data_IF_968194167012
#
_entry.id   IF_968194167012
#
_cell.length_a   1.000
_cell.length_b   1.000
_cell.length_c   1.000
_cell.angle_alpha   90.00
_cell.angle_beta   90.00
_cell.angle_gamma   90.00
#
_symmetry.space_group_name_H-M   'P 1'
#
loop_
_entity.id
_entity.type
_entity.pdbx_description
1 polymer ?
2 non-polymer ?
3 water ?
#
# COMPACT_ATOMS: atom_id res chain seq x y z
N UNK A 9 17.77 -14.35 24.97
CA UNK A 9 17.04 -13.53 25.92
C UNK A 9 15.84 -12.81 25.29
N UNK A 10 15.05 -13.52 24.48
CA UNK A 10 13.86 -12.96 23.84
C UNK A 10 12.60 -13.11 24.71
N UNK A 11 11.81 -12.03 24.85
CA UNK A 11 10.55 -12.09 25.61
C UNK A 11 9.46 -12.83 24.85
N UNK A 12 8.22 -12.70 25.32
CA UNK A 12 7.07 -13.32 24.67
C UNK A 12 6.29 -12.23 23.95
N UNK A 13 5.78 -12.55 22.76
CA UNK A 13 5.11 -11.56 21.93
C UNK A 13 5.97 -11.26 20.72
N UNK A 14 7.16 -11.85 20.72
CA UNK A 14 8.16 -11.66 19.69
C UNK A 14 8.18 -12.80 18.66
N UNK A 15 7.17 -13.67 18.72
CA UNK A 15 7.12 -14.82 17.83
C UNK A 15 7.04 -14.40 16.36
N UNK A 16 6.22 -13.40 16.07
CA UNK A 16 6.12 -12.88 14.70
C UNK A 16 7.49 -12.41 14.22
N UNK A 17 8.17 -11.64 15.06
CA UNK A 17 9.50 -11.12 14.74
C UNK A 17 10.49 -12.24 14.42
N UNK A 18 10.51 -13.27 15.26
CA UNK A 18 11.42 -14.40 15.08
C UNK A 18 11.18 -15.08 13.73
N UNK A 19 9.91 -15.18 13.37
CA UNK A 19 9.54 -15.85 12.14
C UNK A 19 10.12 -15.08 10.96
N UNK A 20 9.87 -13.77 10.95
CA UNK A 20 10.44 -12.89 9.95
C UNK A 20 11.96 -12.99 9.92
N UNK A 21 12.57 -13.04 11.10
CA UNK A 21 14.02 -13.12 11.21
C UNK A 21 14.54 -14.39 10.57
N UNK A 22 13.79 -15.48 10.73
CA UNK A 22 14.17 -16.78 10.18
C UNK A 22 14.13 -16.68 8.67
N UNK A 23 13.08 -16.06 8.14
CA UNK A 23 12.98 -15.85 6.70
C UNK A 23 14.16 -15.07 6.16
N UNK A 24 14.67 -14.13 6.94
CA UNK A 24 15.80 -13.29 6.51
C UNK A 24 17.09 -14.10 6.35
N UNK A 25 17.03 -15.37 6.69
CA UNK A 25 18.20 -16.23 6.58
C UNK A 25 18.09 -17.17 5.38
N UNK A 26 17.10 -16.94 4.53
CA UNK A 26 16.96 -17.73 3.31
C UNK A 26 18.08 -17.36 2.35
N UNK A 27 18.71 -16.21 2.61
CA UNK A 27 19.80 -15.71 1.79
C UNK A 27 20.92 -15.11 2.65
N UNK A 28 22.17 -15.17 2.15
CA UNK A 28 23.34 -14.56 2.77
C UNK A 28 23.13 -13.10 3.15
N UNK A 29 22.93 -12.23 2.15
CA UNK A 29 22.53 -10.85 2.42
C UNK A 29 21.03 -10.78 2.59
N UNK A 30 20.61 -10.39 3.77
CA UNK A 30 19.22 -10.28 4.24
C UNK A 30 18.44 -9.17 3.55
N UNK A 31 19.13 -8.13 3.13
CA UNK A 31 18.45 -7.03 2.45
C UNK A 31 17.93 -7.53 1.10
N UNK A 32 18.60 -8.54 0.55
CA UNK A 32 18.21 -9.11 -0.74
C UNK A 32 16.94 -9.93 -0.60
N UNK A 33 16.78 -10.54 0.57
CA UNK A 33 15.56 -11.30 0.87
C UNK A 33 14.28 -10.46 0.73
N UNK A 34 14.26 -9.30 1.38
CA UNK A 34 13.09 -8.42 1.28
C UNK A 34 12.81 -8.00 -0.16
N UNK A 35 13.86 -7.68 -0.91
CA UNK A 35 13.65 -7.28 -2.30
C UNK A 35 13.07 -8.43 -3.12
N UNK A 36 13.63 -9.62 -2.95
CA UNK A 36 13.19 -10.79 -3.68
C UNK A 36 11.69 -11.01 -3.45
N UNK A 37 11.27 -10.93 -2.18
CA UNK A 37 9.86 -11.08 -1.86
C UNK A 37 9.01 -9.96 -2.49
N UNK A 38 9.47 -8.72 -2.39
CA UNK A 38 8.74 -7.58 -2.94
C UNK A 38 8.53 -7.74 -4.44
N UNK A 39 9.58 -8.22 -5.10
CA UNK A 39 9.51 -8.48 -6.54
C UNK A 39 8.50 -9.57 -6.87
N UNK A 40 8.63 -10.72 -6.21
CA UNK A 40 7.67 -11.81 -6.39
C UNK A 40 6.23 -11.33 -6.14
N UNK A 41 6.03 -10.61 -5.04
CA UNK A 41 4.70 -10.09 -4.71
C UNK A 41 4.17 -9.21 -5.83
N UNK A 42 5.03 -8.34 -6.34
CA UNK A 42 4.66 -7.47 -7.47
C UNK A 42 4.18 -8.29 -8.66
N UNK A 43 4.96 -9.32 -8.99
CA UNK A 43 4.63 -10.21 -10.10
C UNK A 43 3.23 -10.84 -9.95
N UNK A 44 2.94 -11.37 -8.77
CA UNK A 44 1.63 -11.95 -8.50
C UNK A 44 0.52 -10.90 -8.64
N UNK A 45 0.73 -9.73 -8.04
CA UNK A 45 -0.29 -8.68 -8.03
C UNK A 45 -0.63 -8.26 -9.45
N UNK A 46 0.42 -8.09 -10.25
CA UNK A 46 0.30 -7.73 -11.66
C UNK A 46 -0.51 -8.73 -12.46
N UNK A 47 -0.22 -10.01 -12.27
CA UNK A 47 -0.96 -11.07 -12.94
C UNK A 47 -2.47 -10.97 -12.65
N UNK A 48 -2.82 -10.71 -11.38
CA UNK A 48 -4.21 -10.54 -10.98
C UNK A 48 -4.84 -9.34 -11.70
N UNK A 49 -4.08 -8.25 -11.75
CA UNK A 49 -4.53 -7.03 -12.42
C UNK A 49 -4.78 -7.28 -13.89
N UNK A 50 -3.89 -8.04 -14.52
CA UNK A 50 -4.03 -8.37 -15.94
C UNK A 50 -5.29 -9.19 -16.18
N UNK A 51 -5.55 -10.11 -15.27
CA UNK A 51 -6.74 -10.94 -15.35
C UNK A 51 -8.00 -10.10 -15.24
N UNK A 52 -8.01 -9.21 -14.25
CA UNK A 52 -9.16 -8.31 -14.06
C UNK A 52 -9.40 -7.46 -15.30
N UNK A 53 -8.30 -6.94 -15.86
CA UNK A 53 -8.38 -6.13 -17.07
C UNK A 53 -8.98 -6.90 -18.23
N UNK A 54 -8.51 -8.13 -18.44
CA UNK A 54 -8.98 -8.96 -19.55
C UNK A 54 -10.43 -9.36 -19.33
N UNK A 55 -10.75 -9.74 -18.11
CA UNK A 55 -12.09 -10.19 -17.74
C UNK A 55 -13.08 -9.02 -17.64
N UNK A 56 -12.65 -7.84 -18.05
CA UNK A 56 -13.51 -6.67 -18.07
C UNK A 56 -13.65 -6.18 -19.49
N UNK A 57 -12.55 -6.27 -20.25
CA UNK A 57 -12.59 -6.03 -21.68
C UNK A 57 -13.43 -7.12 -22.34
N UNK A 58 -13.55 -8.27 -21.69
CA UNK A 58 -14.37 -9.38 -22.16
C UNK A 58 -15.84 -9.26 -21.73
N UNK A 59 -16.07 -8.74 -20.52
CA UNK A 59 -17.40 -8.75 -19.86
C UNK A 59 -18.33 -7.68 -20.36
N UNK A 60 -17.78 -6.48 -20.47
CA UNK A 60 -18.48 -5.36 -21.06
C UNK A 60 -18.99 -5.80 -22.43
N UNK A 61 -18.09 -6.42 -23.18
CA UNK A 61 -18.40 -7.05 -24.46
C UNK A 61 -19.64 -7.93 -24.42
N UNK A 62 -19.73 -8.79 -23.40
CA UNK A 62 -20.85 -9.72 -23.30
C UNK A 62 -22.14 -8.98 -22.97
N UNK A 63 -21.98 -7.89 -22.20
CA UNK A 63 -23.10 -7.06 -21.78
C UNK A 63 -23.62 -6.16 -22.91
N UNK A 64 -22.70 -5.63 -23.71
CA UNK A 64 -23.05 -4.61 -24.69
C UNK A 64 -23.32 -5.11 -26.11
N UNK A 65 -22.80 -6.29 -26.45
CA UNK A 65 -22.98 -6.85 -27.80
C UNK A 65 -24.31 -7.58 -27.95
N UNK B 11 -1.05 26.74 -13.93
CA UNK B 11 -2.04 26.51 -14.98
C UNK B 11 -3.42 26.16 -14.40
N UNK B 12 -4.18 25.38 -15.18
CA UNK B 12 -5.46 24.84 -14.72
C UNK B 12 -5.38 23.32 -14.81
N UNK B 13 -5.79 22.65 -13.74
CA UNK B 13 -5.60 21.22 -13.59
C UNK B 13 -4.70 20.98 -12.38
N UNK B 14 -4.17 22.08 -11.86
CA UNK B 14 -3.23 22.10 -10.75
C UNK B 14 -3.90 22.43 -9.40
N UNK B 15 -5.23 22.45 -9.40
CA UNK B 15 -6.00 22.77 -8.18
C UNK B 15 -5.68 21.81 -7.05
N UNK B 16 -5.62 20.51 -7.35
CA UNK B 16 -5.28 19.51 -6.34
C UNK B 16 -3.93 19.84 -5.72
N UNK B 17 -2.95 20.12 -6.58
CA UNK B 17 -1.61 20.44 -6.15
C UNK B 17 -1.58 21.64 -5.22
N UNK B 18 -2.27 22.71 -5.61
CA UNK B 18 -2.35 23.92 -4.81
C UNK B 18 -2.90 23.64 -3.41
N UNK B 19 -3.91 22.77 -3.36
CA UNK B 19 -4.56 22.46 -2.10
C UNK B 19 -3.57 21.77 -1.17
N UNK B 20 -2.88 20.77 -1.71
CA UNK B 20 -1.81 20.12 -0.98
C UNK B 20 -0.75 21.11 -0.53
N UNK B 21 -0.37 22.02 -1.43
CA UNK B 21 0.67 23.01 -1.13
C UNK B 21 0.25 23.88 0.04
N UNK B 22 -1.04 24.24 0.07
CA UNK B 22 -1.60 25.06 1.13
C UNK B 22 -1.47 24.32 2.46
N UNK B 23 -1.83 23.04 2.45
CA UNK B 23 -1.67 22.19 3.64
C UNK B 23 -0.22 22.16 4.16
N UNK B 24 0.74 22.19 3.24
CA UNK B 24 2.16 22.18 3.64
C UNK B 24 2.59 23.44 4.39
N UNK B 25 1.69 24.40 4.49
CA UNK B 25 1.99 25.64 5.20
C UNK B 25 1.36 25.67 6.59
N UNK B 26 0.80 24.54 7.02
CA UNK B 26 0.26 24.43 8.37
C UNK B 26 1.39 24.45 9.38
N UNK B 27 2.61 24.22 8.89
CA UNK B 27 3.81 24.20 9.73
C UNK B 27 4.97 24.84 9.01
N UNK B 28 5.90 25.43 9.80
CA UNK B 28 7.14 26.03 9.28
C UNK B 28 7.86 25.10 8.33
N UNK B 29 8.11 23.87 8.74
CA UNK B 29 8.76 22.92 7.85
C UNK B 29 7.73 21.99 7.19
N UNK B 30 7.41 22.26 5.92
CA UNK B 30 6.41 21.49 5.15
C UNK B 30 6.64 19.99 5.21
N UNK B 31 7.90 19.59 5.40
CA UNK B 31 8.23 18.18 5.50
C UNK B 31 7.64 17.60 6.78
N UNK B 32 7.47 18.45 7.79
CA UNK B 32 6.87 18.02 9.05
C UNK B 32 5.38 17.78 8.90
N UNK B 33 4.76 18.52 7.99
CA UNK B 33 3.34 18.37 7.74
C UNK B 33 3.03 16.94 7.30
N UNK B 34 3.78 16.45 6.32
CA UNK B 34 3.53 15.11 5.80
C UNK B 34 3.69 14.05 6.87
N UNK B 35 4.73 14.20 7.69
CA UNK B 35 4.94 13.24 8.76
C UNK B 35 3.82 13.26 9.77
N UNK B 36 3.44 14.47 10.19
CA UNK B 36 2.33 14.64 11.13
C UNK B 36 1.08 13.90 10.66
N UNK B 37 0.75 14.06 9.39
CA UNK B 37 -0.43 13.40 8.83
C UNK B 37 -0.25 11.87 8.81
N UNK B 38 0.93 11.43 8.38
CA UNK B 38 1.22 9.99 8.32
C UNK B 38 1.08 9.34 9.70
N UNK B 39 1.61 10.03 10.71
CA UNK B 39 1.48 9.58 12.09
C UNK B 39 0.00 9.49 12.52
N UNK B 40 -0.76 10.57 12.33
CA UNK B 40 -2.16 10.58 12.69
C UNK B 40 -2.91 9.45 11.97
N UNK B 41 -2.67 9.31 10.68
CA UNK B 41 -3.31 8.26 9.90
C UNK B 41 -2.99 6.88 10.48
N UNK B 42 -1.72 6.66 10.82
CA UNK B 42 -1.32 5.41 11.46
C UNK B 42 -2.14 5.14 12.72
N UNK B 43 -2.24 6.17 13.56
CA UNK B 43 -2.99 6.07 14.81
C UNK B 43 -4.43 5.62 14.57
N UNK B 44 -5.08 6.25 13.61
CA UNK B 44 -6.46 5.88 13.26
C UNK B 44 -6.57 4.45 12.76
N UNK B 45 -5.68 4.07 11.83
CA UNK B 45 -5.72 2.72 11.25
C UNK B 45 -5.53 1.66 12.33
N UNK B 46 -4.58 1.93 13.23
CA UNK B 46 -4.28 1.04 14.35
C UNK B 46 -5.52 0.83 15.21
N UNK B 47 -6.20 1.91 15.53
CA UNK B 47 -7.40 1.84 16.36
C UNK B 47 -8.44 0.90 15.76
N UNK B 48 -8.64 1.01 14.45
CA UNK B 48 -9.57 0.15 13.73
C UNK B 48 -9.13 -1.30 13.80
N UNK B 49 -7.83 -1.52 13.61
CA UNK B 49 -7.26 -2.86 13.69
C UNK B 49 -7.49 -3.46 15.08
N UNK B 50 -7.28 -2.65 16.12
CA UNK B 50 -7.49 -3.09 17.50
C UNK B 50 -8.94 -3.51 17.72
N UNK B 51 -9.86 -2.73 17.17
CA UNK B 51 -11.29 -3.03 17.26
C UNK B 51 -11.62 -4.36 16.57
N UNK B 52 -11.10 -4.55 15.36
CA UNK B 52 -11.34 -5.78 14.62
C UNK B 52 -10.79 -6.97 15.40
N UNK B 53 -9.61 -6.81 15.97
CA UNK B 53 -8.98 -7.85 16.77
C UNK B 53 -9.84 -8.23 17.98
N UNK B 54 -10.32 -7.23 18.70
CA UNK B 54 -11.14 -7.46 19.89
C UNK B 54 -12.48 -8.07 19.50
N UNK B 55 -13.09 -7.52 18.45
CA UNK B 55 -14.40 -7.96 17.98
C UNK B 55 -14.34 -9.33 17.27
N UNK B 56 -13.17 -9.96 17.33
CA UNK B 56 -12.96 -11.28 16.74
C UNK B 56 -12.59 -12.26 17.83
N UNK B 57 -11.83 -11.78 18.81
CA UNK B 57 -11.57 -12.55 20.00
C UNK B 57 -12.87 -12.64 20.77
N UNK B 58 -13.78 -11.70 20.58
CA UNK B 58 -15.08 -11.73 21.23
C UNK B 58 -16.01 -12.73 20.53
N UNK B 59 -15.65 -13.17 19.33
CA UNK B 59 -16.46 -14.12 18.59
C UNK B 59 -16.01 -15.59 18.71
N UNK B 60 -14.69 -15.83 18.84
CA UNK B 60 -14.18 -17.20 19.05
C UNK B 60 -14.73 -17.76 20.35
N UNK B 61 -15.16 -16.85 21.20
CA UNK B 61 -15.57 -17.12 22.56
C UNK B 61 -17.03 -17.51 22.55
N UNK B 62 -17.84 -16.61 22.00
CA UNK B 62 -19.26 -16.84 21.72
C UNK B 62 -19.49 -18.17 21.02
N UNK B 63 -18.66 -18.42 20.00
CA UNK B 63 -18.72 -19.65 19.21
C UNK B 63 -18.72 -20.93 20.05
N UNK B 64 -18.06 -20.89 21.21
CA UNK B 64 -18.02 -22.05 22.10
C UNK B 64 -18.74 -21.83 23.44
N UNK B 65 -20.03 -21.52 23.37
CA UNK B 65 -20.87 -21.35 24.55
C UNK B 65 -22.27 -21.86 24.30
N UNK C 11 17.33 -23.63 2.53
CA UNK C 11 16.42 -24.50 3.30
C UNK C 11 15.05 -24.65 2.66
N UNK C 12 14.00 -24.71 3.48
CA UNK C 12 12.61 -24.75 3.00
C UNK C 12 11.84 -23.60 3.63
N UNK C 13 10.80 -23.15 2.95
CA UNK C 13 10.13 -21.92 3.31
C UNK C 13 10.77 -20.80 2.52
N UNK C 14 11.94 -21.09 1.99
CA UNK C 14 12.68 -20.13 1.19
C UNK C 14 12.30 -20.17 -0.30
N UNK C 15 11.30 -20.98 -0.64
CA UNK C 15 10.88 -21.13 -2.03
C UNK C 15 10.40 -19.80 -2.61
N UNK C 16 9.61 -19.05 -1.83
CA UNK C 16 9.15 -17.74 -2.28
C UNK C 16 10.34 -16.86 -2.62
N UNK C 17 11.29 -16.80 -1.68
CA UNK C 17 12.49 -16.00 -1.84
C UNK C 17 13.25 -16.33 -3.13
N UNK C 18 13.47 -17.63 -3.34
CA UNK C 18 14.17 -18.11 -4.54
C UNK C 18 13.46 -17.66 -5.83
N UNK C 19 12.14 -17.69 -5.81
CA UNK C 19 11.37 -17.32 -6.96
C UNK C 19 11.63 -15.84 -7.28
N UNK C 20 11.50 -15.00 -6.26
CA UNK C 20 11.79 -13.59 -6.41
C UNK C 20 13.22 -13.37 -6.88
N UNK C 21 14.15 -14.13 -6.30
CA UNK C 21 15.55 -14.02 -6.67
C UNK C 21 15.76 -14.31 -8.15
N UNK C 22 15.04 -15.31 -8.64
CA UNK C 22 15.10 -15.70 -10.05
C UNK C 22 14.61 -14.56 -10.92
N UNK C 23 13.51 -13.93 -10.53
CA UNK C 23 12.98 -12.77 -11.24
C UNK C 23 14.00 -11.64 -11.33
N UNK C 24 14.78 -11.45 -10.26
CA UNK C 24 15.79 -10.40 -10.22
C UNK C 24 16.91 -10.60 -11.25
N UNK C 25 16.88 -11.74 -11.95
CA UNK C 25 17.89 -12.03 -12.95
C UNK C 25 17.35 -11.83 -14.36
N UNK C 26 16.15 -11.23 -14.47
CA UNK C 26 15.60 -10.91 -15.77
C UNK C 26 16.40 -9.76 -16.40
N UNK C 27 17.15 -9.06 -15.56
CA UNK C 27 17.98 -7.94 -15.98
C UNK C 27 19.33 -7.96 -15.29
N UNK C 28 20.37 -7.45 -15.97
CA UNK C 28 21.72 -7.30 -15.42
C UNK C 28 21.71 -6.65 -14.04
N UNK C 29 21.05 -5.49 -13.94
CA UNK C 29 20.90 -4.82 -12.66
C UNK C 29 19.55 -5.17 -12.00
N UNK C 30 19.59 -6.08 -11.02
CA UNK C 30 18.39 -6.55 -10.29
C UNK C 30 17.56 -5.42 -9.73
N UNK C 31 18.19 -4.29 -9.46
CA UNK C 31 17.47 -3.15 -8.94
C UNK C 31 16.55 -2.59 -10.01
N UNK C 32 16.94 -2.78 -11.27
CA UNK C 32 16.10 -2.35 -12.40
C UNK C 32 14.85 -3.19 -12.54
N UNK C 33 14.96 -4.46 -12.15
CA UNK C 33 13.82 -5.37 -12.20
C UNK C 33 12.67 -4.85 -11.35
N UNK C 34 12.97 -4.47 -10.11
CA UNK C 34 11.91 -4.00 -9.21
C UNK C 34 11.25 -2.74 -9.75
N UNK C 35 12.06 -1.83 -10.29
CA UNK C 35 11.49 -0.62 -10.86
C UNK C 35 10.60 -0.91 -12.06
N UNK C 36 11.09 -1.75 -12.96
CA UNK C 36 10.31 -2.14 -14.13
C UNK C 36 8.93 -2.68 -13.73
N UNK C 37 8.90 -3.54 -12.72
CA UNK C 37 7.64 -4.09 -12.26
C UNK C 37 6.76 -2.99 -11.65
N UNK C 38 7.35 -2.16 -10.80
CA UNK C 38 6.61 -1.09 -10.16
C UNK C 38 5.95 -0.16 -11.18
N UNK C 39 6.70 0.16 -12.23
CA UNK C 39 6.21 0.98 -13.33
C UNK C 39 5.04 0.30 -14.06
N UNK C 40 5.22 -0.95 -14.45
CA UNK C 40 4.15 -1.70 -15.10
C UNK C 40 2.89 -1.75 -14.21
N UNK C 41 3.08 -2.08 -12.94
CA UNK C 41 1.96 -2.12 -12.00
C UNK C 41 1.22 -0.79 -11.95
N UNK C 42 1.98 0.29 -11.89
CA UNK C 42 1.40 1.64 -11.89
C UNK C 42 0.54 1.83 -13.12
N UNK C 43 1.08 1.47 -14.27
CA UNK C 43 0.37 1.61 -15.54
C UNK C 43 -0.98 0.88 -15.51
N UNK C 44 -0.98 -0.35 -15.02
CA UNK C 44 -2.21 -1.13 -14.90
C UNK C 44 -3.22 -0.48 -13.95
N UNK C 45 -2.75 -0.07 -12.78
CA UNK C 45 -3.62 0.52 -11.76
C UNK C 45 -4.29 1.78 -12.29
N UNK C 46 -3.49 2.58 -12.98
CA UNK C 46 -3.95 3.84 -13.57
C UNK C 46 -5.08 3.59 -14.58
N UNK C 47 -4.87 2.59 -15.44
CA UNK C 47 -5.87 2.24 -16.44
C UNK C 47 -7.21 1.91 -15.78
N UNK C 48 -7.15 1.16 -14.69
CA UNK C 48 -8.36 0.82 -13.94
C UNK C 48 -9.02 2.08 -13.39
N UNK C 49 -8.21 2.96 -12.84
CA UNK C 49 -8.68 4.22 -12.28
C UNK C 49 -9.37 5.06 -13.35
N UNK C 50 -8.75 5.11 -14.53
CA UNK C 50 -9.33 5.85 -15.64
C UNK C 50 -10.69 5.29 -16.05
N UNK C 51 -10.80 3.96 -16.05
CA UNK C 51 -12.06 3.29 -16.36
C UNK C 51 -13.14 3.64 -15.35
N UNK C 52 -12.80 3.54 -14.06
CA UNK C 52 -13.73 3.89 -13.00
C UNK C 52 -14.19 5.33 -13.13
N UNK C 53 -13.25 6.23 -13.41
CA UNK C 53 -13.56 7.64 -13.59
C UNK C 53 -14.55 7.84 -14.74
N UNK C 54 -14.27 7.22 -15.88
CA UNK C 54 -15.13 7.36 -17.06
C UNK C 54 -16.50 6.74 -16.81
N UNK C 55 -16.49 5.54 -16.23
CA UNK C 55 -17.72 4.79 -15.94
C UNK C 55 -18.52 5.39 -14.78
N UNK C 56 -18.08 6.57 -14.31
CA UNK C 56 -18.78 7.30 -13.25
C UNK C 56 -19.27 8.64 -13.81
N UNK C 57 -18.46 9.26 -14.64
CA UNK C 57 -18.91 10.44 -15.39
C UNK C 57 -20.02 10.03 -16.36
N UNK C 58 -20.03 8.76 -16.73
CA UNK C 58 -21.03 8.20 -17.64
C UNK C 58 -22.28 7.78 -16.88
N UNK C 59 -22.02 7.13 -15.75
CA UNK C 59 -23.05 6.45 -14.97
C UNK C 59 -23.55 7.24 -13.77
N UNK D 11 -3.14 28.36 11.97
CA UNK D 11 -4.17 28.61 10.95
C UNK D 11 -5.32 27.60 11.02
N UNK D 12 -6.25 27.69 10.07
CA UNK D 12 -7.39 26.78 10.00
C UNK D 12 -7.21 25.78 8.86
N UNK D 13 -7.70 24.56 9.06
CA UNK D 13 -7.51 23.48 8.10
C UNK D 13 -6.41 22.55 8.58
N UNK D 14 -5.57 23.09 9.45
CA UNK D 14 -4.36 22.45 9.95
C UNK D 14 -4.57 21.62 11.21
N UNK D 15 -5.83 21.44 11.60
CA UNK D 15 -6.16 20.70 12.83
C UNK D 15 -5.65 19.26 12.78
N UNK D 16 -5.83 18.60 11.64
CA UNK D 16 -5.33 17.24 11.47
C UNK D 16 -3.82 17.21 11.71
N UNK D 17 -3.12 18.14 11.08
CA UNK D 17 -1.66 18.22 11.18
C UNK D 17 -1.21 18.37 12.63
N UNK D 18 -1.85 19.28 13.35
CA UNK D 18 -1.53 19.54 14.75
C UNK D 18 -1.71 18.30 15.61
N UNK D 19 -2.76 17.55 15.31
CA UNK D 19 -3.03 16.34 16.06
C UNK D 19 -1.89 15.35 15.88
N UNK D 20 -1.52 15.13 14.62
CA UNK D 20 -0.38 14.27 14.30
C UNK D 20 0.89 14.77 14.96
N UNK D 21 1.07 16.08 14.94
CA UNK D 21 2.26 16.69 15.53
C UNK D 21 2.33 16.42 17.03
N UNK D 22 1.17 16.43 17.67
CA UNK D 22 1.07 16.18 19.11
C UNK D 22 1.46 14.73 19.39
N UNK D 23 0.97 13.81 18.57
CA UNK D 23 1.36 12.42 18.70
C UNK D 23 2.88 12.22 18.59
N UNK D 24 3.53 13.00 17.73
CA UNK D 24 4.97 12.89 17.54
C UNK D 24 5.76 13.28 18.78
N UNK D 25 5.06 13.75 19.82
CA UNK D 25 5.71 14.15 21.05
C UNK D 25 5.52 13.09 22.14
N UNK D 26 4.98 11.94 21.77
CA UNK D 26 4.86 10.82 22.70
C UNK D 26 6.24 10.25 23.02
N UNK D 27 7.21 10.58 22.16
CA UNK D 27 8.59 10.14 22.33
C UNK D 27 9.57 11.27 22.02
N UNK D 28 10.76 11.25 22.67
CA UNK D 28 11.85 12.18 22.42
C UNK D 28 12.18 12.37 20.93
N UNK D 29 12.47 11.31 20.21
CA UNK D 29 12.64 11.48 18.78
C UNK D 29 11.29 11.20 18.08
N UNK D 30 10.56 12.28 17.68
CA UNK D 30 9.29 12.14 16.94
C UNK D 30 9.39 11.13 15.80
N UNK D 31 10.59 10.95 15.30
CA UNK D 31 10.81 9.97 14.23
C UNK D 31 10.61 8.56 14.78
N UNK D 32 10.84 8.39 16.08
CA UNK D 32 10.62 7.10 16.73
C UNK D 32 9.15 6.78 16.87
N UNK D 33 8.33 7.81 17.05
CA UNK D 33 6.89 7.64 17.11
C UNK D 33 6.35 6.94 15.86
N UNK D 34 6.73 7.43 14.69
CA UNK D 34 6.21 6.85 13.44
C UNK D 34 6.62 5.39 13.30
N UNK D 35 7.87 5.09 13.65
CA UNK D 35 8.33 3.72 13.57
C UNK D 35 7.58 2.80 14.53
N UNK D 36 7.44 3.25 15.76
CA UNK D 36 6.68 2.50 16.76
C UNK D 36 5.28 2.12 16.26
N UNK D 37 4.57 3.10 15.70
CA UNK D 37 3.25 2.84 15.16
C UNK D 37 3.31 1.87 13.97
N UNK D 38 4.25 2.10 13.05
CA UNK D 38 4.41 1.21 11.90
C UNK D 38 4.64 -0.24 12.32
N UNK D 39 5.47 -0.42 13.34
CA UNK D 39 5.74 -1.73 13.89
C UNK D 39 4.48 -2.37 14.49
N UNK D 40 3.81 -1.63 15.36
CA UNK D 40 2.56 -2.12 15.95
C UNK D 40 1.54 -2.49 14.87
N UNK D 41 1.38 -1.60 13.89
CA UNK D 41 0.46 -1.86 12.80
C UNK D 41 0.83 -3.15 12.04
N UNK D 42 2.11 -3.34 11.77
CA UNK D 42 2.60 -4.59 11.15
C UNK D 42 2.17 -5.80 11.97
N UNK D 43 2.42 -5.73 13.28
CA UNK D 43 2.09 -6.82 14.20
C UNK D 43 0.62 -7.20 14.10
N UNK D 44 -0.26 -6.19 14.09
CA UNK D 44 -1.70 -6.43 13.97
C UNK D 44 -2.08 -7.08 12.65
N UNK D 45 -1.54 -6.54 11.55
CA UNK D 45 -1.87 -7.04 10.22
C UNK D 45 -1.45 -8.49 10.06
N UNK D 46 -0.25 -8.79 10.56
CA UNK D 46 0.30 -10.13 10.53
C UNK D 46 -0.62 -11.11 11.25
N UNK D 47 -1.09 -10.71 12.43
CA UNK D 47 -1.97 -11.57 13.22
C UNK D 47 -3.23 -11.96 12.46
N UNK D 48 -3.81 -10.97 11.77
CA UNK D 48 -4.97 -11.21 10.91
C UNK D 48 -4.63 -12.16 9.78
N UNK D 49 -3.48 -11.93 9.15
CA UNK D 49 -3.01 -12.81 8.08
C UNK D 49 -2.84 -14.27 8.58
N UNK D 50 -2.28 -14.41 9.78
CA UNK D 50 -2.08 -15.74 10.37
C UNK D 50 -3.41 -16.43 10.58
N UNK D 51 -4.40 -15.65 11.02
CA UNK D 51 -5.75 -16.17 11.25
C UNK D 51 -6.38 -16.64 9.96
N UNK D 52 -6.31 -15.81 8.93
CA UNK D 52 -6.83 -16.17 7.62
C UNK D 52 -6.18 -17.45 7.09
N UNK D 53 -4.85 -17.53 7.26
CA UNK D 53 -4.09 -18.70 6.82
C UNK D 53 -4.55 -19.97 7.53
N UNK D 54 -4.67 -19.90 8.86
CA UNK D 54 -5.14 -21.05 9.65
C UNK D 54 -6.59 -21.43 9.32
N UNK D 55 -7.45 -20.42 9.24
CA UNK D 55 -8.87 -20.61 8.94
C UNK D 55 -9.12 -20.98 7.48
N UNK D 56 -8.05 -21.25 6.74
CA UNK D 56 -8.15 -21.68 5.35
C UNK D 56 -7.54 -23.07 5.20
N UNK D 57 -6.47 -23.31 5.97
CA UNK D 57 -5.91 -24.66 6.10
C UNK D 57 -6.92 -25.56 6.84
N UNK D 58 -7.78 -24.94 7.65
CA UNK D 58 -8.83 -25.64 8.39
C UNK D 58 -9.99 -25.93 7.44
N UNK D 59 -10.03 -25.18 6.34
CA UNK D 59 -10.86 -25.54 5.19
C UNK D 59 -10.29 -26.77 4.47
N UNK D 60 -9.10 -26.65 3.88
CA UNK D 60 -8.47 -27.73 3.11
C UNK D 60 -8.32 -29.04 3.87
N UNK D 61 -7.90 -28.96 5.14
CA UNK D 61 -7.73 -30.15 5.98
C UNK D 61 -9.05 -30.91 6.16
N UNK D 62 -10.09 -30.17 6.52
CA UNK D 62 -11.44 -30.73 6.59
C UNK D 62 -11.92 -31.05 5.17
N UNK D 63 -11.55 -30.23 4.19
CA UNK D 63 -11.96 -30.49 2.81
C UNK D 63 -11.03 -31.48 2.10
N UNK D 64 -10.38 -32.33 2.88
CA UNK D 64 -9.62 -33.45 2.36
C UNK D 64 -10.44 -34.60 2.86
N UNK D 65 -11.57 -34.25 3.44
CA UNK D 65 -12.38 -35.19 4.22
C UNK D 65 -13.73 -35.60 3.63
N UNK E 9 21.65 -13.99 -22.50
CA UNK E 9 20.32 -13.71 -23.04
C UNK E 9 19.42 -13.00 -22.03
N UNK E 10 18.12 -13.23 -22.18
CA UNK E 10 17.12 -12.83 -21.18
C UNK E 10 16.15 -14.01 -20.99
N UNK E 11 16.14 -14.62 -19.79
CA UNK E 11 15.34 -15.83 -19.53
C UNK E 11 13.85 -15.65 -19.80
N UNK E 12 13.14 -16.77 -19.89
CA UNK E 12 11.69 -16.70 -20.04
C UNK E 12 11.05 -16.53 -18.66
N UNK E 13 9.96 -15.77 -18.61
CA UNK E 13 9.30 -15.47 -17.34
C UNK E 13 9.54 -14.03 -16.91
N UNK E 14 10.16 -13.29 -17.84
CA UNK E 14 10.62 -11.92 -17.66
C UNK E 14 9.82 -10.96 -18.54
N UNK E 15 8.71 -11.44 -19.08
CA UNK E 15 7.86 -10.63 -19.96
C UNK E 15 7.32 -9.39 -19.25
N UNK E 16 6.83 -9.56 -18.02
CA UNK E 16 6.37 -8.42 -17.22
C UNK E 16 7.47 -7.39 -17.10
N UNK E 17 8.67 -7.85 -16.76
CA UNK E 17 9.83 -6.96 -16.57
C UNK E 17 10.13 -6.15 -17.82
N UNK E 18 10.17 -6.83 -18.95
CA UNK E 18 10.44 -6.19 -20.24
C UNK E 18 9.41 -5.10 -20.55
N UNK E 19 8.16 -5.37 -20.23
CA UNK E 19 7.08 -4.44 -20.49
C UNK E 19 7.33 -3.17 -19.70
N UNK E 20 7.55 -3.33 -18.40
CA UNK E 20 7.91 -2.21 -17.54
C UNK E 20 9.13 -1.46 -18.07
N UNK E 21 10.14 -2.20 -18.49
CA UNK E 21 11.38 -1.61 -19.02
C UNK E 21 11.08 -0.75 -20.24
N UNK E 22 10.16 -1.21 -21.06
CA UNK E 22 9.78 -0.49 -22.27
C UNK E 22 9.13 0.83 -21.88
N UNK E 23 8.24 0.78 -20.89
CA UNK E 23 7.62 1.99 -20.37
C UNK E 23 8.64 2.99 -19.87
N UNK E 24 9.72 2.50 -19.25
CA UNK E 24 10.78 3.37 -18.74
C UNK E 24 11.51 4.16 -19.83
N UNK E 25 11.19 3.89 -21.08
CA UNK E 25 11.81 4.57 -22.20
C UNK E 25 10.90 5.62 -22.79
N UNK E 26 9.79 5.90 -22.11
CA UNK E 26 8.87 6.94 -22.58
C UNK E 26 9.50 8.29 -22.34
N UNK E 27 10.52 8.31 -21.48
CA UNK E 27 11.27 9.53 -21.16
C UNK E 27 12.76 9.26 -21.10
N UNK E 28 13.58 10.28 -21.42
CA UNK E 28 15.04 10.25 -21.29
C UNK E 28 15.53 9.67 -19.96
N UNK E 29 15.02 10.15 -18.84
CA UNK E 29 15.40 9.56 -17.55
C UNK E 29 14.33 8.61 -17.01
N UNK E 30 14.64 7.29 -16.98
CA UNK E 30 13.67 6.26 -16.54
C UNK E 30 13.14 6.47 -15.13
N UNK E 31 13.94 7.12 -14.28
CA UNK E 31 13.50 7.38 -12.93
C UNK E 31 12.38 8.41 -12.95
N UNK E 32 12.36 9.24 -14.00
CA UNK E 32 11.30 10.24 -14.16
C UNK E 32 9.98 9.58 -14.55
N UNK E 33 10.08 8.48 -15.28
CA UNK E 33 8.90 7.74 -15.68
C UNK E 33 8.10 7.30 -14.46
N UNK E 34 8.77 6.68 -13.50
CA UNK E 34 8.06 6.18 -12.30
C UNK E 34 7.37 7.31 -11.54
N UNK E 35 8.07 8.44 -11.41
CA UNK E 35 7.49 9.57 -10.71
C UNK E 35 6.28 10.13 -11.45
N UNK E 36 6.40 10.29 -12.76
CA UNK E 36 5.29 10.77 -13.58
C UNK E 36 4.05 9.92 -13.35
N UNK E 37 4.22 8.60 -13.39
CA UNK E 37 3.09 7.71 -13.16
C UNK E 37 2.52 7.85 -11.76
N UNK E 38 3.40 7.91 -10.76
CA UNK E 38 2.99 8.03 -9.36
C UNK E 38 2.15 9.28 -9.15
N UNK E 39 2.61 10.37 -9.76
CA UNK E 39 1.89 11.64 -9.71
C UNK E 39 0.50 11.53 -10.36
N UNK E 40 0.45 11.01 -11.58
CA UNK E 40 -0.82 10.85 -12.28
C UNK E 40 -1.76 9.98 -11.45
N UNK E 41 -1.23 8.88 -10.93
CA UNK E 41 -2.04 7.98 -10.12
C UNK E 41 -2.60 8.70 -8.91
N UNK E 42 -1.76 9.50 -8.26
CA UNK E 42 -2.19 10.30 -7.12
C UNK E 42 -3.35 11.20 -7.50
N UNK E 43 -3.20 11.88 -8.65
CA UNK E 43 -4.24 12.79 -9.14
C UNK E 43 -5.57 12.09 -9.30
N UNK E 44 -5.55 10.90 -9.91
CA UNK E 44 -6.76 10.12 -10.11
C UNK E 44 -7.41 9.71 -8.78
N UNK E 45 -6.59 9.19 -7.87
CA UNK E 45 -7.10 8.72 -6.58
C UNK E 45 -7.76 9.84 -5.80
N UNK E 46 -7.10 11.00 -5.81
CA UNK E 46 -7.60 12.20 -5.15
C UNK E 46 -8.97 12.59 -5.69
N UNK E 47 -9.11 12.58 -7.02
CA UNK E 47 -10.37 12.93 -7.64
C UNK E 47 -11.51 12.04 -7.13
N UNK E 48 -11.22 10.74 -7.02
CA UNK E 48 -12.19 9.78 -6.50
C UNK E 48 -12.56 10.10 -5.06
N UNK E 49 -11.54 10.37 -4.25
CA UNK E 49 -11.74 10.75 -2.87
C UNK E 49 -12.61 12.02 -2.74
N UNK E 50 -12.35 13.00 -3.60
CA UNK E 50 -13.13 14.23 -3.60
C UNK E 50 -14.60 13.95 -3.92
N UNK E 51 -14.83 13.04 -4.88
CA UNK E 51 -16.19 12.65 -5.25
C UNK E 51 -16.91 11.98 -4.08
N UNK E 52 -16.22 11.03 -3.45
CA UNK E 52 -16.79 10.35 -2.30
C UNK E 52 -17.14 11.34 -1.19
N UNK E 53 -16.23 12.27 -0.92
CA UNK E 53 -16.44 13.31 0.08
C UNK E 53 -17.68 14.15 -0.24
N UNK E 54 -17.80 14.60 -1.49
CA UNK E 54 -18.94 15.42 -1.90
C UNK E 54 -20.25 14.64 -1.86
N UNK E 55 -20.20 13.42 -2.40
CA UNK E 55 -21.37 12.54 -2.46
C UNK E 55 -21.75 11.97 -1.07
N UNK E 56 -21.10 12.48 -0.03
CA UNK E 56 -21.39 12.08 1.34
C UNK E 56 -21.86 13.28 2.13
N UNK E 57 -21.28 14.44 1.83
CA UNK E 57 -21.78 15.70 2.37
C UNK E 57 -23.15 15.99 1.75
N UNK E 58 -23.40 15.39 0.59
CA UNK E 58 -24.66 15.52 -0.13
C UNK E 58 -25.71 14.54 0.39
N UNK E 59 -25.30 13.32 0.71
CA UNK E 59 -26.21 12.44 1.41
C UNK E 59 -26.67 13.20 2.69
N UNK E 60 -25.74 13.92 3.32
CA UNK E 60 -26.04 14.62 4.57
C UNK E 60 -26.74 15.98 4.43
N UNK E 61 -27.11 16.36 3.21
CA UNK E 61 -27.88 17.58 3.01
C UNK E 61 -29.20 17.24 2.32
N UNK E 62 -29.09 16.77 1.08
CA UNK E 62 -30.20 16.14 0.40
C UNK E 62 -30.64 15.00 1.31
N UNK E 63 -31.67 15.28 2.13
CA UNK E 63 -32.05 14.46 3.28
C UNK E 63 -30.96 14.45 4.35
N UNK F 11 -3.06 10.53 27.06
CA UNK F 11 -3.67 10.38 25.74
C UNK F 11 -3.75 8.93 25.31
N UNK F 12 -4.85 8.53 24.68
CA UNK F 12 -4.97 7.18 24.11
C UNK F 12 -3.96 7.02 22.97
N UNK F 13 -3.36 8.15 22.65
CA UNK F 13 -2.22 8.21 21.80
C UNK F 13 -1.04 7.45 22.32
N UNK F 14 -0.64 7.57 23.60
CA UNK F 14 0.69 7.01 23.70
C UNK F 14 0.72 5.49 23.91
N UNK F 15 -0.43 4.90 24.25
CA UNK F 15 -0.49 3.45 24.44
C UNK F 15 -0.09 2.69 23.17
N UNK F 16 -0.60 3.12 22.02
CA UNK F 16 -0.23 2.51 20.76
C UNK F 16 1.29 2.55 20.59
N UNK F 17 1.86 3.72 20.83
CA UNK F 17 3.31 3.93 20.66
C UNK F 17 4.10 2.99 21.56
N UNK F 18 3.68 2.89 22.82
CA UNK F 18 4.35 2.03 23.79
C UNK F 18 4.36 0.58 23.33
N UNK F 19 3.23 0.15 22.76
CA UNK F 19 3.09 -1.22 22.32
C UNK F 19 4.11 -1.50 21.22
N UNK F 20 4.15 -0.60 20.23
CA UNK F 20 5.14 -0.67 19.18
C UNK F 20 6.55 -0.69 19.72
N UNK F 21 6.79 0.19 20.71
CA UNK F 21 8.11 0.31 21.30
C UNK F 21 8.53 -1.00 21.96
N UNK F 22 7.57 -1.67 22.59
CA UNK F 22 7.81 -2.94 23.26
C UNK F 22 8.22 -3.99 22.22
N UNK F 23 7.48 -4.03 21.11
CA UNK F 23 7.82 -4.92 20.00
C UNK F 23 9.25 -4.70 19.50
N UNK F 24 9.69 -3.44 19.47
CA UNK F 24 11.05 -3.11 19.03
C UNK F 24 12.15 -3.67 19.92
N UNK F 25 11.77 -4.32 21.02
CA UNK F 25 12.73 -4.92 21.92
C UNK F 25 12.76 -6.43 21.78
N UNK F 26 12.09 -6.96 20.76
CA UNK F 26 12.14 -8.40 20.48
C UNK F 26 13.53 -8.77 19.96
N UNK F 27 14.27 -7.76 19.51
CA UNK F 27 15.62 -7.93 19.00
C UNK F 27 16.54 -6.82 19.49
N UNK F 28 17.84 -7.13 19.63
CA UNK F 28 18.90 -6.17 19.98
C UNK F 28 18.84 -4.87 19.18
N UNK F 29 18.82 -4.95 17.85
CA UNK F 29 18.63 -3.75 17.04
C UNK F 29 17.16 -3.60 16.58
N UNK F 30 16.42 -2.64 17.17
CA UNK F 30 15.00 -2.36 16.90
C UNK F 30 14.67 -2.17 15.43
N UNK F 31 15.64 -1.72 14.65
CA UNK F 31 15.42 -1.54 13.23
C UNK F 31 15.23 -2.89 12.57
N UNK F 32 15.83 -3.93 13.17
CA UNK F 32 15.71 -5.28 12.63
C UNK F 32 14.32 -5.82 12.87
N UNK F 33 13.70 -5.38 13.96
CA UNK F 33 12.35 -5.80 14.26
C UNK F 33 11.38 -5.44 13.11
N UNK F 34 11.41 -4.19 12.68
CA UNK F 34 10.49 -3.77 11.63
C UNK F 34 10.70 -4.56 10.35
N UNK F 35 11.96 -4.79 10.00
CA UNK F 35 12.24 -5.56 8.78
C UNK F 35 11.73 -6.99 8.90
N UNK F 36 11.99 -7.63 10.04
CA UNK F 36 11.53 -8.99 10.28
C UNK F 36 10.02 -9.09 10.07
N UNK F 37 9.28 -8.14 10.64
CA UNK F 37 7.83 -8.12 10.46
C UNK F 37 7.44 -7.90 8.99
N UNK F 38 8.10 -6.94 8.34
CA UNK F 38 7.80 -6.64 6.95
C UNK F 38 8.00 -7.86 6.06
N UNK F 39 9.08 -8.58 6.33
CA UNK F 39 9.38 -9.81 5.61
C UNK F 39 8.31 -10.87 5.84
N UNK F 40 7.99 -11.13 7.11
CA UNK F 40 6.94 -12.10 7.44
C UNK F 40 5.61 -11.72 6.76
N UNK F 41 5.25 -10.44 6.87
CA UNK F 41 4.02 -9.98 6.25
C UNK F 41 4.03 -10.25 4.76
N UNK F 42 5.15 -9.94 4.10
CA UNK F 42 5.29 -10.21 2.67
C UNK F 42 5.03 -11.69 2.37
N UNK F 43 5.65 -12.56 3.16
CA UNK F 43 5.51 -13.99 2.99
C UNK F 43 4.05 -14.42 3.05
N UNK F 44 3.32 -13.89 4.02
CA UNK F 44 1.89 -14.20 4.15
C UNK F 44 1.08 -13.72 2.96
N UNK F 45 1.31 -12.47 2.56
CA UNK F 45 0.55 -11.86 1.47
C UNK F 45 0.76 -12.65 0.18
N UNK F 46 2.01 -13.04 -0.06
CA UNK F 46 2.40 -13.80 -1.22
C UNK F 46 1.66 -15.13 -1.28
N UNK F 47 1.61 -15.81 -0.14
CA UNK F 47 0.91 -17.10 -0.06
C UNK F 47 -0.57 -16.98 -0.48
N UNK F 48 -1.22 -15.92 -0.02
CA UNK F 48 -2.59 -15.63 -0.40
C UNK F 48 -2.70 -15.40 -1.90
N UNK F 49 -1.79 -14.59 -2.43
CA UNK F 49 -1.76 -14.29 -3.85
C UNK F 49 -1.58 -15.58 -4.68
N UNK F 50 -0.70 -16.47 -4.22
CA UNK F 50 -0.47 -17.73 -4.89
C UNK F 50 -1.75 -18.57 -4.92
N UNK F 51 -2.47 -18.59 -3.80
CA UNK F 51 -3.74 -19.30 -3.70
C UNK F 51 -4.77 -18.75 -4.67
N UNK F 52 -4.91 -17.42 -4.69
CA UNK F 52 -5.84 -16.77 -5.60
C UNK F 52 -5.51 -17.12 -7.04
N UNK F 53 -4.21 -17.09 -7.36
CA UNK F 53 -3.75 -17.42 -8.70
C UNK F 53 -4.11 -18.84 -9.09
N UNK F 54 -3.86 -19.78 -8.19
CA UNK F 54 -4.15 -21.20 -8.45
C UNK F 54 -5.66 -21.43 -8.56
N UNK F 55 -6.40 -20.86 -7.61
CA UNK F 55 -7.85 -20.99 -7.55
C UNK F 55 -8.57 -20.19 -8.65
N UNK F 56 -7.79 -19.67 -9.60
CA UNK F 56 -8.34 -18.95 -10.74
C UNK F 56 -7.93 -19.65 -12.03
N UNK F 57 -6.72 -20.21 -12.02
CA UNK F 57 -6.30 -21.09 -13.10
C UNK F 57 -7.11 -22.38 -13.05
N UNK F 58 -7.60 -22.71 -11.86
CA UNK F 58 -8.46 -23.87 -11.65
C UNK F 58 -9.88 -23.55 -12.15
N UNK F 59 -10.14 -22.25 -12.32
CA UNK F 59 -11.34 -21.73 -12.99
C UNK F 59 -11.20 -21.85 -14.51
N UNK F 60 -10.03 -21.46 -15.02
CA UNK F 60 -9.76 -21.56 -16.45
C UNK F 60 -9.42 -23.00 -16.87
N UNK F 61 -9.94 -23.96 -16.11
CA UNK F 61 -9.87 -25.38 -16.45
C UNK F 61 -11.26 -25.87 -16.78
N UNK F 62 -12.16 -25.72 -15.81
CA UNK F 62 -13.53 -26.24 -15.91
C UNK F 62 -14.31 -25.69 -17.12
N UNK F 63 -13.79 -24.62 -17.72
CA UNK F 63 -14.38 -24.05 -18.93
C UNK F 63 -13.36 -23.18 -19.67
N UNK G 7 17.55 15.01 -30.88
CA UNK G 7 16.85 14.12 -31.78
C UNK G 7 15.83 13.25 -31.06
N UNK G 8 15.12 13.85 -30.11
CA UNK G 8 14.14 13.13 -29.30
C UNK G 8 12.72 13.12 -29.88
N UNK G 9 12.17 11.92 -30.01
CA UNK G 9 10.76 11.74 -30.29
C UNK G 9 10.22 10.76 -29.25
N UNK G 10 9.22 11.20 -28.49
CA UNK G 10 8.61 10.30 -27.51
C UNK G 10 7.92 9.14 -28.23
N UNK G 11 8.27 7.90 -27.85
CA UNK G 11 7.66 6.68 -28.42
C UNK G 11 6.16 6.57 -28.13
N UNK G 12 5.53 5.53 -28.65
CA UNK G 12 4.07 5.38 -28.50
C UNK G 12 3.71 4.53 -27.30
N UNK G 13 2.64 4.92 -26.60
CA UNK G 13 2.16 4.22 -25.42
C UNK G 13 2.61 4.85 -24.11
N UNK G 14 2.71 6.18 -24.13
CA UNK G 14 3.34 7.02 -23.11
C UNK G 14 2.40 8.14 -22.64
N UNK G 15 1.13 8.05 -23.02
CA UNK G 15 0.13 9.06 -22.68
C UNK G 15 0.00 9.25 -21.16
N UNK G 16 -0.02 8.14 -20.42
CA UNK G 16 -0.09 8.21 -18.96
C UNK G 16 1.08 9.01 -18.42
N UNK G 17 2.27 8.66 -18.89
CA UNK G 17 3.50 9.34 -18.48
C UNK G 17 3.44 10.85 -18.71
N UNK G 18 3.03 11.22 -19.92
CA UNK G 18 2.91 12.63 -20.29
C UNK G 18 1.97 13.39 -19.36
N UNK G 19 0.87 12.75 -19.01
CA UNK G 19 -0.12 13.35 -18.14
C UNK G 19 0.52 13.64 -16.79
N UNK G 20 1.17 12.63 -16.23
CA UNK G 20 1.92 12.80 -15.00
C UNK G 20 2.94 13.91 -15.11
N UNK G 21 3.64 13.95 -16.24
CA UNK G 21 4.68 14.94 -16.46
C UNK G 21 4.09 16.35 -16.43
N UNK G 22 2.90 16.49 -17.01
CA UNK G 22 2.22 17.77 -17.08
C UNK G 22 1.87 18.23 -15.66
N UNK G 23 1.37 17.31 -14.84
CA UNK G 23 1.10 17.61 -13.44
C UNK G 23 2.34 18.10 -12.71
N UNK G 24 3.50 17.53 -13.04
CA UNK G 24 4.76 17.91 -12.39
C UNK G 24 5.16 19.36 -12.68
N UNK G 25 4.39 20.03 -13.54
CA UNK G 25 4.69 21.42 -13.88
C UNK G 25 3.72 22.38 -13.19
N UNK G 26 2.94 21.86 -12.25
CA UNK G 26 2.04 22.71 -11.47
C UNK G 26 2.86 23.57 -10.51
N UNK G 27 4.11 23.16 -10.29
CA UNK G 27 5.03 23.87 -9.40
C UNK G 27 6.41 23.91 -10.03
N UNK G 28 7.17 24.98 -9.70
CA UNK G 28 8.59 25.12 -10.10
C UNK G 28 9.39 23.85 -9.84
N UNK G 29 9.21 23.21 -8.69
CA UNK G 29 9.91 21.97 -8.37
C UNK G 29 9.03 20.72 -8.43
N UNK G 30 9.27 19.84 -9.43
CA UNK G 30 8.42 18.66 -9.64
C UNK G 30 8.37 17.71 -8.46
N UNK G 31 9.44 17.66 -7.67
CA UNK G 31 9.45 16.80 -6.49
C UNK G 31 8.43 17.34 -5.47
N UNK G 32 8.16 18.65 -5.54
CA UNK G 32 7.22 19.27 -4.62
C UNK G 32 5.79 18.92 -4.99
N UNK G 33 5.55 18.73 -6.29
CA UNK G 33 4.24 18.30 -6.76
C UNK G 33 3.79 16.97 -6.10
N UNK G 34 4.65 15.97 -6.15
CA UNK G 34 4.29 14.67 -5.57
C UNK G 34 3.99 14.78 -4.09
N UNK G 35 4.80 15.55 -3.37
CA UNK G 35 4.55 15.72 -1.95
C UNK G 35 3.24 16.41 -1.68
N UNK G 36 2.99 17.49 -2.40
CA UNK G 36 1.72 18.22 -2.29
C UNK G 36 0.52 17.29 -2.42
N UNK G 37 0.54 16.47 -3.47
CA UNK G 37 -0.55 15.52 -3.69
C UNK G 37 -0.63 14.50 -2.55
N UNK G 38 0.51 13.97 -2.12
CA UNK G 38 0.54 12.97 -1.06
C UNK G 38 -0.07 13.52 0.23
N UNK G 39 0.26 14.77 0.52
CA UNK G 39 -0.28 15.46 1.67
C UNK G 39 -1.80 15.65 1.56
N UNK G 40 -2.26 16.18 0.43
CA UNK G 40 -3.69 16.34 0.21
C UNK G 40 -4.42 14.99 0.34
N UNK G 41 -3.87 13.96 -0.29
CA UNK G 41 -4.47 12.65 -0.23
C UNK G 41 -4.58 12.15 1.22
N UNK G 42 -3.53 12.37 1.98
CA UNK G 42 -3.53 12.02 3.41
C UNK G 42 -4.67 12.72 4.13
N UNK G 43 -4.80 14.02 3.89
CA UNK G 43 -5.85 14.82 4.50
C UNK G 43 -7.23 14.23 4.21
N UNK G 44 -7.46 13.86 2.96
CA UNK G 44 -8.76 13.30 2.58
C UNK G 44 -9.01 11.96 3.28
N UNK G 45 -8.02 11.10 3.27
CA UNK G 45 -8.16 9.76 3.85
C UNK G 45 -8.46 9.85 5.33
N UNK G 46 -7.74 10.74 6.01
CA UNK G 46 -7.93 10.99 7.43
C UNK G 46 -9.37 11.41 7.74
N UNK G 47 -9.89 12.34 6.94
CA UNK G 47 -11.25 12.85 7.16
C UNK G 47 -12.25 11.69 7.11
N UNK G 48 -12.04 10.78 6.16
CA UNK G 48 -12.90 9.60 6.01
C UNK G 48 -12.81 8.73 7.24
N UNK G 49 -11.58 8.51 7.69
CA UNK G 49 -11.32 7.73 8.88
C UNK G 49 -12.00 8.33 10.12
N UNK G 50 -11.94 9.66 10.23
CA UNK G 50 -12.55 10.35 11.35
C UNK G 50 -14.07 10.16 11.33
N UNK G 51 -14.64 10.23 10.14
CA UNK G 51 -16.08 10.00 9.97
C UNK G 51 -16.47 8.60 10.39
N UNK G 52 -15.72 7.60 9.90
CA UNK G 52 -16.00 6.22 10.26
C UNK G 52 -15.92 6.02 11.77
N UNK G 53 -14.90 6.61 12.38
CA UNK G 53 -14.72 6.53 13.84
C UNK G 53 -15.92 7.13 14.58
N UNK G 54 -16.37 8.31 14.16
CA UNK G 54 -17.49 8.98 14.81
C UNK G 54 -18.80 8.23 14.58
N UNK G 55 -19.00 7.79 13.34
CA UNK G 55 -20.20 7.05 12.95
C UNK G 55 -20.21 5.61 13.49
N UNK G 56 -19.23 5.28 14.33
CA UNK G 56 -19.15 3.98 14.98
C UNK G 56 -19.29 4.15 16.50
N UNK G 57 -18.72 5.23 17.01
CA UNK G 57 -18.93 5.63 18.41
C UNK G 57 -20.38 6.04 18.59
N UNK G 58 -21.01 6.44 17.49
CA UNK G 58 -22.42 6.87 17.48
C UNK G 58 -23.37 5.72 17.23
N UNK G 59 -23.09 5.00 16.16
CA UNK G 59 -23.90 3.84 15.81
C UNK G 59 -23.65 2.95 16.99
N UNK G 60 -24.66 2.16 17.35
CA UNK G 60 -24.63 1.34 18.57
C UNK G 60 -24.80 2.18 19.85
N UNK G 61 -24.52 3.49 19.79
CA UNK G 61 -24.69 4.37 20.95
C UNK G 61 -26.17 4.47 21.32
N UNK G 62 -27.04 4.23 20.34
CA UNK G 62 -28.46 4.05 20.59
C UNK G 62 -29.14 3.36 19.42
X LIG H 1 -6.64 8.17 18.45
X LIG I 1 -1.51 -0.93 -20.04
#
# INVERSE_FOLDING_TARGET
SAGAHAGWETPEGCEQVLTGKRLMQCLPNPEDVKMALEVYKLSLEIEQLELQRDSARQSTLDKEL
SAGAHAGWETPEGCEQVLTGKRLMQCLPNPEDVKMALEVYKLSLEIEQLELQRDSARQSTLDKEL
SAGAHAGWETPEGCEQVLTGKRLMQCLPNPEDVKMALEVYKLSLEIEQLELQRDSARQSTLDKEL
SAGAHAGWETPEGCEQVLTGKRLMQCLPNPEDVKMALEVYKLSLEIEQLELQRDSARQSTLDKEL
SAGAHAGWETPEGCEQVLTGKRLMQCLPNPEDVKMALEVYKLSLEIEQLELQRDSARQSTLDKEL
SAGAHAGWETPEGCEQVLTGKRLMQCLPNPEDVKMALEVYKLSLEIEQLELQRDSARQSTLDKEL
SAGAHAGWETPEGCEQVLTGKRLMQCLPNPEDVKMALEVYKLSLEIEQLELQRDSARQSTLDKEL
CL CL
CL CL
#
